data_IF_078500969861
#
_entry.id   IF_078500969861
#
_cell.length_a   1.000
_cell.length_b   1.000
_cell.length_c   1.000
_cell.angle_alpha   90.00
_cell.angle_beta   90.00
_cell.angle_gamma   90.00
#
_symmetry.space_group_name_H-M   'P 1'
#
loop_
_entity.id
_entity.type
_entity.pdbx_description
1 polymer ?
#
# COMPACT_ATOMS: atom_id res chain seq x y z
N UNK A 1 31.34 -6.91 24.87
CA UNK A 1 30.16 -6.42 25.48
C UNK A 1 29.40 -6.34 24.36
N UNK A 2 28.33 -7.42 23.91
CA UNK A 2 27.71 -7.42 22.57
C UNK A 2 26.68 -5.97 22.48
N UNK A 3 26.47 -5.03 21.91
CA UNK A 3 25.42 -4.20 21.47
C UNK A 3 24.22 -5.26 21.72
N UNK A 4 23.07 -4.99 22.28
CA UNK A 4 21.79 -5.61 22.26
C UNK A 4 21.18 -5.17 21.06
N UNK A 5 21.02 -7.02 20.37
CA UNK A 5 20.62 -7.12 18.75
C UNK A 5 19.61 -6.17 18.75
N UNK A 6 18.86 -6.03 19.76
CA UNK A 6 17.46 -5.01 19.56
C UNK A 6 17.43 -3.66 19.39
N UNK A 7 18.68 -3.43 19.87
CA UNK A 7 19.28 -1.71 19.84
C UNK A 7 19.71 -1.29 18.59
N UNK A 8 20.69 -2.77 18.03
CA UNK A 8 21.00 -2.43 16.71
C UNK A 8 19.74 -2.31 15.51
N UNK A 9 19.14 -2.88 15.76
CA UNK A 9 17.18 -3.47 15.25
C UNK A 9 16.92 -1.75 15.33
N UNK A 10 16.65 -1.35 16.52
CA UNK A 10 16.48 0.30 16.43
C UNK A 10 16.99 1.36 16.09
N UNK A 11 18.02 1.15 15.69
CA UNK A 11 18.91 1.85 15.04
C UNK A 11 18.49 1.93 13.79
N UNK A 12 18.49 0.67 13.49
CA UNK A 12 18.20 1.07 11.39
C UNK A 12 17.26 1.39 11.22
N UNK A 13 17.14 2.94 11.00
CA UNK A 13 16.17 3.56 10.28
C UNK A 13 16.10 3.03 8.74
N UNK A 14 14.97 2.10 8.75
CA UNK A 14 14.58 1.26 7.38
C UNK A 14 14.13 3.08 6.57
N UNK A 15 15.54 3.08 5.70
CA UNK A 15 15.32 4.52 5.04
C UNK A 15 15.09 4.04 3.50
N UNK A 16 14.02 4.47 2.89
CA UNK A 16 13.63 4.10 1.05
C UNK A 16 13.65 5.31 0.60
N UNK A 17 13.67 5.43 -0.91
CA UNK A 17 13.50 6.44 -1.29
C UNK A 17 11.63 6.44 -1.35
N UNK A 18 10.88 6.10 -2.04
CA UNK A 18 9.42 5.40 -2.24
C UNK A 18 9.26 5.78 -0.71
N UNK A 19 9.34 5.67 0.33
CA UNK A 19 9.07 6.43 1.83
C UNK A 19 9.46 7.74 2.20
N UNK A 20 10.47 8.29 1.49
CA UNK A 20 10.74 9.43 1.70
C UNK A 20 9.71 10.46 1.40
N UNK A 21 9.50 11.70 2.21
CA UNK A 21 8.83 12.85 2.25
C UNK A 21 9.03 13.14 0.97
N UNK A 22 10.23 13.39 0.26
CA UNK A 22 10.28 14.05 -0.99
C UNK A 22 9.81 13.47 -2.06
N UNK A 23 9.41 12.07 -1.96
CA UNK A 23 8.85 11.28 -3.18
C UNK A 23 7.37 11.29 -3.04
N UNK A 24 6.84 11.50 -1.20
CA UNK A 24 5.50 12.08 -1.64
C UNK A 24 5.05 13.15 -1.63
N UNK A 25 5.75 14.07 -1.78
CA UNK A 25 5.34 15.50 -2.02
C UNK A 25 5.16 15.65 -3.86
N UNK A 26 6.15 14.77 -4.83
CA UNK A 26 5.89 14.80 -5.64
C UNK A 26 4.90 13.88 -6.12
N UNK A 27 4.89 12.85 -5.66
CA UNK A 27 3.65 12.26 -5.81
C UNK A 27 2.45 13.36 -5.77
N UNK A 28 2.34 13.64 -4.75
CA UNK A 28 0.82 14.85 -4.46
C UNK A 28 1.37 16.01 -5.89
N UNK A 29 2.03 16.48 -5.56
CA UNK A 29 2.41 17.67 -6.83
C UNK A 29 2.24 16.71 -8.49
N UNK A 30 2.44 16.01 -8.86
CA UNK A 30 2.09 14.97 -10.08
C UNK A 30 0.39 14.79 -10.02
N UNK A 31 -0.09 14.65 -8.69
CA UNK A 31 -1.72 14.06 -8.72
C UNK A 31 -2.63 15.14 -8.77
N UNK A 32 -2.00 16.48 -8.77
CA UNK A 32 -3.27 17.53 -9.23
C UNK A 32 -3.92 17.80 -10.19
N UNK A 33 -3.63 17.39 -11.16
CA UNK A 33 -3.28 17.50 -12.82
C UNK A 33 -4.29 16.28 -12.77
N UNK A 34 -4.84 14.92 -12.34
CA UNK A 34 -4.63 13.52 -12.41
C UNK A 34 -6.80 13.42 -12.69
N UNK A 35 -7.09 13.04 -13.93
CA UNK A 35 -8.17 12.79 -14.23
C UNK A 35 -8.61 11.47 -14.08
N UNK A 36 -8.73 11.00 -12.31
CA UNK A 36 -9.23 9.68 -12.23
C UNK A 36 -8.28 8.70 -12.53
N UNK A 37 -7.93 7.60 -11.72
CA UNK A 37 -6.98 6.66 -12.42
C UNK A 37 -7.54 5.11 -11.53
N UNK A 38 -7.93 4.49 -12.71
CA UNK A 38 -8.06 2.75 -12.96
C UNK A 38 -7.15 2.49 -11.64
N UNK A 39 -7.48 1.91 -10.26
CA UNK A 39 -6.68 1.54 -9.58
C UNK A 39 -6.59 -0.26 -9.97
N UNK A 40 -6.15 -0.86 -9.81
CA UNK A 40 -5.63 -2.35 -9.97
C UNK A 40 -5.84 -2.69 -8.91
N UNK A 41 -6.41 -3.75 -8.77
CA UNK A 41 -6.57 -4.86 -7.12
C UNK A 41 -5.33 -5.58 -7.59
N UNK A 42 -4.61 -5.85 -8.30
CA UNK A 42 -3.13 -7.17 -8.61
C UNK A 42 -2.60 -5.63 -9.67
N UNK A 43 -1.27 -5.18 -9.02
CA UNK A 43 -0.22 -4.87 -10.00
C UNK A 43 -0.58 -5.49 -11.51
N UNK A 44 -0.73 -4.15 -12.35
CA UNK A 44 -0.62 -4.55 -13.57
C UNK A 44 0.40 -5.78 -14.37
N UNK A 45 1.67 -5.45 -13.55
CA UNK A 45 2.34 -5.87 -14.23
C UNK A 45 2.39 -7.49 -14.13
N UNK A 46 1.99 -7.70 -13.07
CA UNK A 46 1.72 -9.43 -12.97
C UNK A 46 0.48 -10.29 -13.44
N UNK A 47 -0.49 -9.39 -14.12
CA UNK A 47 -1.78 -9.51 -15.30
C UNK A 47 -1.47 -9.74 -16.74
N UNK A 48 0.00 -9.28 -16.89
CA UNK A 48 0.78 -8.92 -18.23
C UNK A 48 1.64 -9.87 -18.31
N UNK A 49 2.08 -10.50 -17.11
CA UNK A 49 2.91 -11.91 -17.37
C UNK A 49 1.96 -13.55 -17.29
N UNK A 50 0.75 -13.06 -16.73
CA UNK A 50 -0.21 -14.25 -17.17
C UNK A 50 -1.09 -14.38 -18.31
N UNK A 51 -0.92 -13.17 -19.15
CA UNK A 51 -1.48 -13.08 -20.19
C UNK A 51 -1.24 -14.00 -20.85
N UNK A 52 -2.24 -14.54 -21.92
CA UNK A 52 -1.89 -15.18 -23.27
C UNK A 52 -2.63 -14.35 -24.52
N UNK A 53 -1.70 -14.17 -25.72
CA UNK A 53 -2.01 -13.53 -26.75
C UNK A 53 -2.33 -12.03 -26.21
N UNK A 54 -1.62 -11.79 -24.68
CA UNK A 54 -1.67 -10.05 -24.18
C UNK A 54 -3.64 -9.98 -23.57
N UNK A 55 -3.74 -10.90 -23.76
CA UNK A 55 -5.10 -11.50 -23.15
C UNK A 55 -5.07 -12.06 -21.72
N UNK A 56 -5.99 -11.88 -20.68
CA UNK A 56 -6.13 -12.54 -19.53
C UNK A 56 -7.09 -12.91 -19.35
N UNK A 57 -7.75 -14.06 -19.05
CA UNK A 57 -9.09 -14.63 -18.81
C UNK A 57 -9.78 -14.53 -17.16
N UNK A 58 -10.73 -13.26 -16.97
CA UNK A 58 -11.00 -12.89 -15.86
C UNK A 58 -12.50 -13.86 -15.89
N UNK A 59 -12.75 -14.65 -14.29
CA UNK A 59 -13.38 -15.31 -14.02
C UNK A 59 -13.91 -14.69 -12.66
N UNK A 60 -15.40 -14.53 -12.43
CA UNK A 60 -15.95 -13.93 -10.99
C UNK A 60 -15.81 -15.31 -10.15
N UNK A 61 -15.05 -15.35 -8.89
CA UNK A 61 -15.40 -16.26 -7.73
C UNK A 61 -16.71 -16.51 -7.45
N UNK A 62 -17.40 -15.49 -6.99
CA UNK A 62 -18.54 -16.07 -6.75
C UNK A 62 -19.72 -16.68 -7.00
N UNK A 63 -20.06 -16.17 -8.48
CA UNK A 63 -20.85 -16.66 -10.00
C UNK A 63 -20.65 -17.51 -10.74
N UNK A 64 -18.99 -17.94 -10.00
CA UNK A 64 -18.44 -18.76 -11.14
C UNK A 64 -18.66 -18.25 -12.66
N UNK A 65 -18.76 -16.71 -13.09
CA UNK A 65 -18.92 -16.46 -14.15
C UNK A 65 -17.57 -15.97 -14.83
N UNK A 66 -17.69 -16.88 -15.95
CA UNK A 66 -16.42 -17.03 -16.82
C UNK A 66 -16.69 -15.98 -17.95
N UNK A 67 -15.28 -14.40 -18.10
CA UNK A 67 -15.89 -13.48 -18.79
C UNK A 67 -15.31 -13.84 -20.33
N UNK A 68 -15.25 -12.80 -21.31
CA UNK A 68 -14.28 -13.06 -22.58
C UNK A 68 -13.26 -12.85 -21.87
N UNK A 69 -11.71 -13.03 -22.80
CA UNK A 69 -10.82 -12.64 -22.55
C UNK A 69 -10.37 -11.13 -22.80
N UNK A 70 -9.84 -10.55 -22.04
CA UNK A 70 -9.73 -8.88 -21.73
C UNK A 70 -8.32 -8.67 -21.60
N UNK A 71 -7.55 -7.60 -22.14
CA UNK A 71 -6.60 -6.94 -21.91
C UNK A 71 -5.70 -6.70 -20.65
N UNK A 72 -4.84 -6.74 -19.81
CA UNK A 72 -4.82 -6.47 -18.58
C UNK A 72 -5.33 -5.30 -17.91
N UNK A 73 -5.08 -4.33 -18.95
CA UNK A 73 -5.73 -2.68 -18.40
C UNK A 73 -7.06 -3.06 -18.18
N UNK A 74 -7.69 -3.77 -18.96
CA UNK A 74 -9.38 -3.61 -18.34
C UNK A 74 -10.02 -4.30 -17.50
N UNK A 75 -9.13 -5.08 -16.61
CA UNK A 75 -9.96 -6.46 -15.75
C UNK A 75 -8.76 -6.17 -14.31
N UNK A 76 -9.37 -6.53 -13.34
CA UNK A 76 -9.16 -6.59 -11.70
C UNK A 76 -8.85 -5.22 -11.13
N UNK A 77 -10.10 -3.89 -11.63
CA UNK A 77 -9.71 -2.49 -11.49
C UNK A 77 -10.93 -2.17 -10.80
N UNK A 78 -10.84 -0.63 -10.31
CA UNK A 78 -11.68 -0.08 -9.45
C UNK A 78 -11.37 1.32 -9.76
N UNK A 79 -12.22 1.84 -10.12
CA UNK A 79 -11.84 3.56 -10.75
C UNK A 79 -11.62 4.20 -8.96
N UNK A 80 -11.07 5.05 -9.38
CA UNK A 80 -10.65 5.70 -7.75
C UNK A 80 -11.32 5.20 -6.68
N UNK A 81 -10.26 4.24 -6.48
CA UNK A 81 -10.67 3.20 -5.23
C UNK A 81 -9.42 3.59 -3.86
N UNK A 82 -9.09 4.83 -3.87
CA UNK A 82 -8.59 5.57 -3.04
C UNK A 82 -8.64 7.07 -2.84
N UNK A 83 -9.42 7.28 -4.01
CA UNK A 83 -10.30 8.60 -3.78
C UNK A 83 -11.08 8.59 -2.98
N UNK A 84 -11.10 10.00 -1.91
CA UNK A 84 -12.58 10.20 -1.28
C UNK A 84 -12.89 11.58 -1.97
N UNK A 85 -14.23 11.89 -1.75
CA UNK A 85 -14.60 13.29 -1.71
C UNK A 85 -14.67 13.71 -0.56
N UNK A 86 -13.82 14.84 -0.48
CA UNK A 86 -13.66 16.24 0.21
C UNK A 86 -15.16 16.33 1.21
N UNK A 87 -15.10 16.34 2.71
CA UNK A 87 -16.07 16.64 3.52
C UNK A 87 -16.93 17.95 3.16
N UNK A 88 -17.81 17.93 2.30
CA UNK A 88 -18.99 19.27 1.97
C UNK A 88 -18.41 19.85 0.40
N UNK A 89 -17.53 19.12 -0.21
CA UNK A 89 -17.46 19.62 -1.65
C UNK A 89 -18.12 18.77 -2.83
N UNK A 90 -18.73 18.91 -3.50
CA UNK A 90 -19.08 18.21 -4.80
C UNK A 90 -17.91 18.36 -5.88
N UNK A 91 -16.29 18.56 -5.80
CA UNK A 91 -15.15 18.38 -6.57
C UNK A 91 -14.10 18.96 -5.34
N UNK A 92 -13.16 18.22 -5.83
CA UNK A 92 -11.54 19.10 -5.37
C UNK A 92 -11.42 18.75 -3.84
N UNK A 93 -10.29 17.57 -3.44
CA UNK A 93 -9.31 16.77 -4.04
C UNK A 93 -10.00 15.86 -3.90
N UNK A 94 -9.78 14.41 -4.41
CA UNK A 94 -9.69 13.20 -3.84
C UNK A 94 -7.86 12.80 -3.57
N UNK A 95 -8.25 11.66 -2.53
CA UNK A 95 -6.65 11.39 -2.34
C UNK A 95 -6.00 10.49 -3.40
N UNK A 96 -6.27 10.96 -5.17
CA UNK A 96 -5.55 10.64 -5.78
C UNK A 96 -4.44 10.53 -6.06
N UNK A 97 -3.34 11.81 -4.98
CA UNK A 97 -2.21 11.47 -5.16
C UNK A 97 -1.65 9.88 -4.31
N UNK A 98 -2.46 9.09 -4.05
CA UNK A 98 -1.80 7.75 -3.27
C UNK A 98 -1.91 7.04 -4.66
N UNK A 99 -3.23 6.98 -5.26
CA UNK A 99 -2.94 6.20 -6.57
C UNK A 99 -1.67 6.62 -7.49
N UNK A 100 -1.02 7.92 -8.05
CA UNK A 100 -0.29 8.45 -8.64
C UNK A 100 0.88 8.04 -7.60
N UNK A 101 1.09 7.68 -6.32
CA UNK A 101 2.53 7.45 -5.48
C UNK A 101 2.56 5.85 -5.68
N UNK A 102 1.40 5.48 -5.76
CA UNK A 102 1.46 3.38 -5.61
C UNK A 102 1.66 3.23 -7.74
N UNK A 103 1.38 3.92 -8.09
CA UNK A 103 1.36 4.27 -9.64
C UNK A 103 2.90 3.85 -9.89
N UNK A 104 3.50 5.28 -9.68
CA UNK A 104 4.99 5.05 -9.57
C UNK A 104 5.76 4.15 -8.89
N UNK A 105 5.55 3.67 -7.72
CA UNK A 105 5.86 2.73 -7.19
C UNK A 105 6.07 1.11 -8.14
N UNK A 106 4.62 1.16 -8.41
CA UNK A 106 4.47 -0.05 -9.31
C UNK A 106 5.21 -0.15 -10.69
N UNK A 107 5.45 1.23 -11.60
CA UNK A 107 6.19 1.30 -12.34
C UNK A 107 7.62 0.97 -12.15
N UNK A 108 8.56 1.26 -11.24
CA UNK A 108 9.66 1.00 -10.75
C UNK A 108 10.14 -0.13 -10.36
N UNK A 109 8.90 -0.59 -9.64
CA UNK A 109 9.17 -1.84 -9.23
C UNK A 109 8.98 -2.95 -10.23
N UNK A 110 7.98 -2.72 -11.33
CA UNK A 110 8.03 -3.35 -12.89
C UNK A 110 9.55 -3.54 -13.48
N UNK A 111 10.27 -2.99 -13.39
CA UNK A 111 11.81 -2.59 -13.68
C UNK A 111 12.72 -3.94 -12.95
N UNK A 112 12.37 -3.65 -11.61
CA UNK A 112 13.09 -4.40 -10.38
C UNK A 112 13.06 -5.74 -10.55
N UNK A 113 11.75 -6.49 -11.18
CA UNK A 113 10.91 -7.69 -11.34
C UNK A 113 11.44 -8.41 -12.12
N UNK A 114 11.99 -7.41 -13.37
CA UNK A 114 12.38 -7.35 -14.51
C UNK A 114 13.82 -8.05 -14.46
N UNK A 115 14.75 -7.62 -13.41
CA UNK A 115 16.21 -7.33 -13.05
C UNK A 115 16.09 -8.84 -12.30
N UNK A 116 15.08 -9.07 -11.20
CA UNK A 116 15.11 -10.40 -10.50
C UNK A 116 14.87 -11.48 -11.20
N UNK A 117 14.07 -11.12 -12.45
CA UNK A 117 14.28 -12.72 -13.64
C UNK A 117 15.32 -12.87 -14.41
N UNK A 118 16.04 -11.66 -14.61
CA UNK A 118 17.30 -11.84 -15.75
C UNK A 118 18.35 -12.49 -14.67
N UNK A 119 18.23 -12.24 -13.44
CA UNK A 119 19.01 -12.89 -12.22
C UNK A 119 19.44 -14.67 -12.35
N UNK A 120 17.78 -14.81 -12.83
CA UNK A 120 17.42 -16.44 -13.08
C UNK A 120 17.56 -16.85 -11.64
N UNK A 121 18.15 -18.55 -11.39
CA UNK A 121 17.86 -19.26 -10.16
C UNK A 121 19.56 -19.39 -9.38
N UNK A 122 19.67 -18.65 -8.22
CA UNK A 122 20.40 -18.49 -6.93
C UNK A 122 20.18 -17.70 -6.15
N UNK A 123 21.12 -17.09 -5.11
CA UNK A 123 21.01 -16.72 -4.20
C UNK A 123 20.99 -15.03 -4.59
N UNK A 124 19.93 -13.84 -4.16
CA UNK A 124 20.53 -12.35 -5.14
C UNK A 124 21.02 -11.87 -4.25
N UNK A 125 22.54 -11.40 -4.64
CA UNK A 125 23.58 -10.52 -4.35
C UNK A 125 23.19 -9.25 -3.93
N UNK A 126 22.69 -8.94 -4.94
CA UNK A 126 21.88 -7.35 -4.76
C UNK A 126 21.08 -6.72 -4.01
N UNK A 127 21.76 -6.06 -2.83
CA UNK A 127 21.15 -5.50 -1.68
C UNK A 127 19.97 -4.17 -2.22
N UNK A 128 20.11 -3.55 -2.79
CA UNK A 128 19.62 -2.61 -3.65
C UNK A 128 18.13 -3.46 -4.09
N UNK A 129 18.09 -4.10 -4.92
CA UNK A 129 17.27 -4.90 -5.56
C UNK A 129 16.27 -5.63 -4.57
N UNK A 130 16.93 -6.56 -3.64
CA UNK A 130 16.21 -6.98 -2.13
C UNK A 130 15.75 -5.55 -1.35
N UNK A 131 16.49 -4.75 -1.45
CA UNK A 131 15.63 -3.80 -0.28
C UNK A 131 14.41 -3.37 -1.33
N UNK A 132 14.66 -2.61 -2.44
CA UNK A 132 13.42 -2.23 -3.36
C UNK A 132 12.34 -3.53 -3.27
N UNK A 133 12.10 -4.71 -3.51
CA UNK A 133 11.31 -6.09 -3.60
C UNK A 133 10.43 -5.92 -2.29
N UNK A 134 11.41 -5.59 -1.15
CA UNK A 134 11.19 -6.28 0.14
C UNK A 134 10.38 -4.84 0.70
N UNK A 135 10.09 -3.81 0.22
CA UNK A 135 9.44 -2.37 0.62
C UNK A 135 7.93 -2.46 -0.63
N UNK A 136 8.33 -2.73 -1.20
CA UNK A 136 7.38 -2.95 -2.50
C UNK A 136 6.56 -4.28 -2.04
N UNK A 137 6.85 -5.68 -1.57
CA UNK A 137 6.22 -6.69 -0.83
C UNK A 137 5.15 -6.13 0.42
N UNK A 138 6.02 -5.44 1.27
CA UNK A 138 5.30 -4.49 2.14
C UNK A 138 4.04 -3.64 2.21
N UNK A 139 4.56 -2.89 1.17
CA UNK A 139 3.29 -2.29 0.65
C UNK A 139 2.10 -3.09 -0.46
N UNK A 140 2.17 -3.78 -0.62
CA UNK A 140 1.59 -4.75 -1.61
C UNK A 140 0.40 -5.39 -0.42
N UNK A 141 0.90 -5.83 0.81
CA UNK A 141 0.07 -6.52 1.77
C UNK A 141 -1.20 -5.70 2.18
N UNK A 142 -0.34 -4.06 2.46
CA UNK A 142 -1.68 -3.28 2.84
C UNK A 142 -2.56 -2.74 1.84
N UNK A 143 -2.79 -3.24 1.16
CA UNK A 143 -3.00 -2.60 -0.21
C UNK A 143 -4.44 -3.42 -0.80
N UNK A 144 -4.72 -4.41 -0.35
CA UNK A 144 -5.87 -5.34 -0.82
C UNK A 144 -7.29 -4.61 -0.29
N UNK A 145 -8.34 -5.31 -1.05
CA UNK A 145 -9.81 -4.20 -0.64
C UNK A 145 -10.06 -5.00 0.49
N UNK A 146 -10.03 -6.44 1.21
CA UNK A 146 -10.68 -6.41 2.50
C UNK A 146 -9.72 -5.95 3.85
N UNK A 147 -8.09 -5.65 3.51
CA UNK A 147 -7.85 -5.00 4.42
C UNK A 147 -8.57 -3.22 4.19
N UNK A 148 -8.79 -2.45 3.08
CA UNK A 148 -9.03 -1.29 3.19
C UNK A 148 -10.96 -1.47 4.00
N UNK A 149 -11.25 -2.22 3.34
CA UNK A 149 -12.87 -2.83 4.53
C UNK A 149 -12.77 -2.68 6.02
N UNK A 150 -11.52 -3.53 6.23
CA UNK A 150 -11.62 -3.65 7.56
C UNK A 150 -10.68 -2.67 8.17
N UNK A 151 -10.08 -1.67 8.02
CA UNK A 151 -9.92 0.18 8.05
C UNK A 151 -11.13 0.53 8.15
N UNK A 152 -11.58 0.64 6.82
CA UNK A 152 -13.22 1.07 7.06
C UNK A 152 -14.04 1.26 8.15
N UNK A 153 -14.15 -0.46 8.59
CA UNK A 153 -15.03 -1.10 9.76
C UNK A 153 -14.32 -0.59 11.13
N UNK A 154 -13.25 -0.34 11.31
CA UNK A 154 -12.22 -0.11 12.71
C UNK A 154 -12.59 1.38 12.18
N UNK A 155 -12.46 2.32 11.39
CA UNK A 155 -12.99 3.93 11.62
C UNK A 155 -14.16 4.02 12.18
N UNK A 156 -15.15 3.27 11.64
CA UNK A 156 -16.42 3.73 12.14
C UNK A 156 -16.75 3.03 12.87
N UNK A 157 -16.20 1.33 13.53
CA UNK A 157 -16.63 1.34 14.61
C UNK A 157 -16.30 1.87 15.73
N UNK A 158 -16.79 1.02 17.31
CA UNK A 158 -17.19 1.33 18.13
C UNK A 158 -15.08 1.97 18.92
N UNK A 159 -15.22 2.95 19.18
CA UNK A 159 -13.40 3.68 19.74
C UNK A 159 -13.00 2.00 20.58
N UNK A 160 -13.70 1.37 21.38
CA UNK A 160 -12.98 0.10 21.77
C UNK A 160 -12.39 -0.64 21.07
N UNK A 161 -12.75 -0.74 19.97
CA UNK A 161 -12.05 -1.61 18.80
C UNK A 161 -10.95 -1.29 17.89
N UNK A 162 -11.02 0.08 17.94
CA UNK A 162 -9.96 0.69 17.15
C UNK A 162 -8.52 0.59 18.34
N UNK A 163 -8.83 1.07 19.63
CA UNK A 163 -8.14 1.14 20.45
C UNK A 163 -7.42 -0.65 20.91
N UNK A 164 -8.03 -1.25 20.80
CA UNK A 164 -7.40 -2.68 20.92
C UNK A 164 -6.75 -3.11 19.10
N UNK A 165 -7.14 -2.78 18.23
CA UNK A 165 -6.41 -2.45 17.13
C UNK A 165 -5.11 -2.07 17.06
N UNK A 166 -5.19 -1.09 17.81
CA UNK A 166 -3.61 -0.13 18.09
C UNK A 166 -2.73 -1.25 18.59
N UNK A 167 -3.20 -1.26 20.23
CA UNK A 167 -2.49 -2.34 21.19
C UNK A 167 -1.92 -3.43 19.95
N UNK A 168 -2.94 -4.17 19.58
CA UNK A 168 -2.26 -5.49 18.83
C UNK A 168 -1.09 -5.18 17.87
N UNK A 169 -1.40 -4.39 16.95
CA UNK A 169 -0.68 -3.89 16.12
C UNK A 169 0.46 -3.10 16.58
N UNK A 170 0.61 -2.05 17.44
CA UNK A 170 1.82 -1.15 17.88
C UNK A 170 2.19 -1.96 19.48
N UNK A 171 2.49 -3.18 20.00
CA UNK A 171 2.49 -3.77 21.16
C UNK A 171 3.19 -2.47 21.71
N UNK A 172 4.18 -1.41 21.15
CA UNK A 172 5.09 -0.64 21.83
C UNK A 172 4.69 0.49 22.19
N UNK A 173 3.49 0.78 21.59
CA UNK A 173 3.17 2.08 21.98
C UNK A 173 2.30 2.27 23.20
N UNK A 174 3.30 3.33 23.84
CA UNK A 174 2.42 3.71 25.54
C UNK A 174 0.73 3.80 25.61
N UNK A 175 -0.13 4.00 26.83
CA UNK A 175 -1.14 4.50 26.48
C UNK A 175 -1.24 5.71 26.45
N UNK A 176 -0.48 6.87 26.34
CA UNK A 176 -0.69 7.77 26.04
C UNK A 176 -0.85 8.36 24.54
N UNK A 177 0.19 7.76 23.89
CA UNK A 177 0.60 7.25 22.24
C UNK A 177 -0.78 6.85 21.64
N UNK A 178 -1.44 5.78 22.19
CA UNK A 178 -2.73 5.61 21.88
C UNK A 178 -4.00 6.41 22.27
N UNK A 179 -4.16 6.77 22.98
CA UNK A 179 -5.04 7.71 23.31
C UNK A 179 -4.65 9.04 22.43
N UNK A 180 -3.40 9.66 21.95
CA UNK A 180 -3.34 10.78 20.88
C UNK A 180 -3.95 10.21 19.36
N UNK A 181 -3.48 9.05 19.11
CA UNK A 181 -3.73 8.44 17.98
C UNK A 181 -5.57 8.46 17.70
N UNK A 182 -5.94 8.16 19.22
CA UNK A 182 -7.56 8.03 19.18
C UNK A 182 -7.96 9.64 19.42
N UNK A 183 -7.95 10.68 19.51
CA UNK A 183 -7.44 12.25 19.37
C UNK A 183 -7.38 12.62 18.13
N UNK A 184 -6.82 12.06 17.22
CA UNK A 184 -6.32 12.72 15.95
C UNK A 184 -7.27 12.06 14.89
N UNK A 185 -8.75 12.13 15.20
CA UNK A 185 -9.49 11.57 14.27
C UNK A 185 -9.89 12.88 13.11
N UNK A 186 -9.68 11.92 11.63
CA UNK A 186 -10.06 13.05 10.39
C UNK A 186 -11.15 13.44 10.57
N UNK A 187 -11.75 14.52 9.70
CA UNK A 187 -12.99 15.00 9.50
C UNK A 187 -13.94 14.00 8.61
N UNK A 188 -12.81 13.33 7.96
CA UNK A 188 -13.59 12.52 6.70
C UNK A 188 -13.04 11.13 7.35
N UNK A 189 -13.47 9.82 7.92
CA UNK A 189 -13.49 8.04 8.20
C UNK A 189 -12.22 8.12 7.38
N UNK A 190 -12.74 7.93 5.80
CA UNK A 190 -11.83 7.60 4.51
C UNK A 190 -10.78 8.10 4.69
N UNK A 191 -10.33 9.06 5.32
CA UNK A 191 -8.82 9.87 5.47
C UNK A 191 -7.89 9.16 6.31
N UNK A 192 -8.89 8.49 7.10
CA UNK A 192 -8.07 8.01 8.54
C UNK A 192 -8.08 6.44 8.18
N UNK A 193 -9.11 6.35 7.48
CA UNK A 193 -8.69 4.71 6.70
C UNK A 193 -7.06 4.86 5.79
N UNK A 194 -6.76 5.87 5.10
CA UNK A 194 -5.80 5.80 4.27
C UNK A 194 -4.22 5.98 5.23
N UNK A 195 -4.32 6.58 6.38
CA UNK A 195 -3.26 6.60 7.40
C UNK A 195 -3.34 5.73 8.19
N UNK A 196 -4.75 4.80 8.14
CA UNK A 196 -4.16 3.49 8.70
C UNK A 196 -3.47 2.47 7.95
N UNK A 197 -3.44 2.61 6.57
CA UNK A 197 -3.13 1.49 5.40
C UNK A 197 -1.82 1.91 5.12
N UNK A 198 -0.98 3.42 4.97
CA UNK A 198 -0.36 3.83 4.48
C UNK A 198 0.92 4.72 5.32
N UNK A 199 0.38 5.27 6.67
CA UNK A 199 1.35 5.69 7.56
C UNK A 199 1.19 4.26 8.95
N UNK A 200 2.35 3.47 8.35
CA UNK A 200 2.52 2.62 9.42
C UNK A 200 3.71 3.35 10.57
N UNK A 201 3.53 3.43 11.57
CA UNK A 201 4.41 4.04 12.42
C UNK A 201 5.30 2.41 12.49
N UNK A 202 5.10 1.69 11.62
CA UNK A 202 5.07 0.26 11.61
C UNK A 202 5.75 -0.34 10.53
N UNK A 203 6.19 0.12 9.29
CA UNK A 203 6.84 -0.28 8.39
C UNK A 203 8.38 -0.60 9.07
N UNK A 204 8.63 -0.30 10.22
CA UNK A 204 9.50 -0.86 11.13
C UNK A 204 9.43 -2.34 11.21
N UNK A 205 8.10 -2.49 11.65
CA UNK A 205 7.87 -3.69 12.26
C UNK A 205 7.69 -5.49 11.43
N UNK A 206 7.20 -5.15 9.97
CA UNK A 206 7.02 -5.76 8.60
C UNK A 206 8.25 -6.11 8.36
N UNK A 207 9.26 -4.91 7.88
CA UNK A 207 10.85 -5.13 7.88
C UNK A 207 11.44 -6.16 8.76
N UNK A 208 11.27 -5.95 10.26
CA UNK A 208 11.92 -6.46 11.20
C UNK A 208 11.26 -7.97 11.49
N UNK A 209 10.72 -8.92 10.26
CA UNK A 209 9.94 -10.19 10.67
C UNK A 209 10.29 -11.11 9.51
N UNK A 210 11.32 -10.21 8.30
CA UNK A 210 11.80 -11.35 7.37
C UNK A 210 13.57 -11.36 7.38
#
# INVERSE_FOLDING_TARGET
MVPDLMKLIEMMSFEHEWLSEKFVAESQQLAVNEKGRKHHYVPQMYLRRWALDGKVQPTQVDTRQVHRPQPPKEVAYQNNFYSLPPAGSSMDLPLKWLETHLGRIESDCADRLGELEAWGSGLVSDDALKRDLSVFLGLQVTRTPSNRQRSLLLVNGPDAAKRMFLRKMNPRLSIAEIEQSMRNRHADPKQEVLDLMIKPECTDVLIQSL
#
